data_IF_921399979151
#
_entry.id   IF_921399979151
#
_cell.length_a   1.000
_cell.length_b   1.000
_cell.length_c   1.000
_cell.angle_alpha   90.00
_cell.angle_beta   90.00
_cell.angle_gamma   90.00
#
_symmetry.space_group_name_H-M   'P 1'
#
loop_
_entity.id
_entity.type
_entity.pdbx_description
1 polymer ?
2 non-polymer ?
3 non-polymer ?
4 non-polymer ?
5 non-polymer ?
6 non-polymer ?
7 water ?
#
# COMPACT_ATOMS: atom_id res chain seq x y z
N UNK A 1 17.28 -5.21 9.76
CA UNK A 1 18.57 -5.83 9.42
C UNK A 1 18.38 -7.34 9.48
N UNK A 2 19.05 -8.03 8.56
CA UNK A 2 18.98 -9.49 8.42
C UNK A 2 19.41 -10.17 9.73
N UNK A 3 18.89 -11.37 9.99
CA UNK A 3 19.39 -12.22 11.07
C UNK A 3 20.80 -12.75 10.78
N UNK A 4 21.51 -13.17 11.82
CA UNK A 4 22.81 -13.87 11.67
C UNK A 4 22.59 -15.22 10.98
N UNK A 5 23.58 -15.68 10.21
CA UNK A 5 23.49 -16.82 9.25
C UNK A 5 22.50 -17.97 9.58
N UNK A 6 21.59 -18.25 8.66
CA UNK A 6 20.57 -19.29 8.83
C UNK A 6 19.53 -19.01 9.91
N UNK A 7 19.70 -17.90 10.66
CA UNK A 7 18.81 -17.51 11.75
C UNK A 7 17.55 -16.89 11.20
N UNK A 8 16.64 -16.44 12.08
CA UNK A 8 15.28 -16.05 11.65
C UNK A 8 14.86 -14.62 12.07
N UNK A 9 14.87 -13.71 11.10
CA UNK A 9 14.43 -12.36 11.39
C UNK A 9 12.92 -12.32 11.29
N UNK A 10 12.29 -11.43 12.07
CA UNK A 10 10.88 -11.07 11.87
C UNK A 10 10.74 -10.53 10.46
N UNK A 11 9.73 -10.96 9.70
CA UNK A 11 9.56 -10.48 8.35
C UNK A 11 8.29 -9.68 8.22
N UNK A 12 8.41 -8.46 7.75
CA UNK A 12 7.28 -7.54 7.61
C UNK A 12 7.08 -7.13 6.19
N UNK A 13 5.92 -7.39 5.64
CA UNK A 13 5.52 -6.87 4.33
C UNK A 13 4.81 -5.58 4.52
N UNK A 14 5.30 -4.53 3.86
CA UNK A 14 4.71 -3.19 3.92
C UNK A 14 4.12 -2.89 2.57
N UNK A 15 2.83 -2.65 2.53
CA UNK A 15 2.11 -2.30 1.33
C UNK A 15 2.58 -0.91 0.84
N UNK A 16 2.34 -0.62 -0.45
CA UNK A 16 2.77 0.63 -1.05
C UNK A 16 1.63 1.62 -1.16
N UNK A 17 0.69 1.44 -2.08
CA UNK A 17 -0.45 2.36 -2.21
C UNK A 17 -1.29 2.36 -0.93
N UNK A 18 -1.51 3.55 -0.35
CA UNK A 18 -2.31 3.66 0.85
C UNK A 18 -1.58 3.47 2.13
N UNK A 19 -0.31 3.12 2.11
CA UNK A 19 0.50 2.87 3.30
C UNK A 19 1.80 3.68 3.20
N UNK A 20 2.52 3.57 2.08
CA UNK A 20 3.65 4.42 1.80
C UNK A 20 3.34 5.62 0.93
N UNK A 21 2.51 5.40 -0.10
CA UNK A 21 2.21 6.39 -1.13
C UNK A 21 0.75 6.79 -1.06
N UNK A 22 0.47 8.08 -1.17
CA UNK A 22 -0.89 8.60 -1.07
C UNK A 22 -1.58 8.53 -2.44
N UNK A 23 -2.06 7.35 -2.73
CA UNK A 23 -2.82 7.10 -3.94
C UNK A 23 -4.13 7.91 -3.94
N UNK A 24 -4.88 7.87 -2.82
CA UNK A 24 -6.22 8.49 -2.80
C UNK A 24 -6.12 9.97 -3.01
N UNK A 25 -5.20 10.65 -2.33
CA UNK A 25 -5.06 12.09 -2.48
C UNK A 25 -4.50 12.45 -3.85
N UNK A 26 -3.54 11.68 -4.35
CA UNK A 26 -2.98 11.97 -5.66
C UNK A 26 -4.03 11.80 -6.76
N UNK A 27 -4.81 10.72 -6.66
CA UNK A 27 -5.90 10.50 -7.58
C UNK A 27 -6.87 11.70 -7.57
N UNK A 28 -7.34 12.05 -6.39
CA UNK A 28 -8.38 13.09 -6.35
C UNK A 28 -7.87 14.40 -6.96
N UNK A 29 -6.65 14.79 -6.65
CA UNK A 29 -6.08 16.02 -7.17
C UNK A 29 -6.05 15.97 -8.69
N UNK A 30 -5.53 14.88 -9.23
CA UNK A 30 -5.39 14.81 -10.67
C UNK A 30 -6.71 14.62 -11.40
N UNK A 31 -7.66 13.92 -10.79
CA UNK A 31 -8.98 13.80 -11.33
C UNK A 31 -9.63 15.18 -11.45
N UNK A 32 -9.58 15.98 -10.36
CA UNK A 32 -10.25 17.27 -10.36
C UNK A 32 -9.59 18.18 -11.38
N UNK A 33 -8.26 18.11 -11.53
CA UNK A 33 -7.55 18.95 -12.49
C UNK A 33 -7.90 18.58 -13.94
N UNK A 34 -7.99 17.29 -14.23
CA UNK A 34 -8.25 16.85 -15.60
C UNK A 34 -9.72 16.98 -15.99
N UNK A 35 -10.61 16.75 -15.02
CA UNK A 35 -12.04 16.66 -15.26
C UNK A 35 -12.78 17.64 -14.34
N UNK A 36 -12.50 18.94 -14.48
CA UNK A 36 -13.01 19.95 -13.53
C UNK A 36 -14.52 20.10 -13.56
N UNK A 37 -15.11 19.62 -14.65
CA UNK A 37 -16.58 19.73 -14.74
C UNK A 37 -17.32 18.48 -14.32
N UNK A 38 -16.61 17.51 -13.76
CA UNK A 38 -17.24 16.28 -13.31
C UNK A 38 -17.41 16.28 -11.78
N UNK A 39 -18.43 15.59 -11.29
CA UNK A 39 -18.47 15.46 -9.83
C UNK A 39 -17.33 14.54 -9.37
N UNK A 40 -17.04 14.59 -8.07
CA UNK A 40 -15.96 13.80 -7.52
C UNK A 40 -16.37 13.35 -6.10
N UNK A 41 -15.55 12.47 -5.53
CA UNK A 41 -15.80 11.91 -4.19
C UNK A 41 -14.76 12.49 -3.25
N UNK A 42 -15.13 13.38 -2.33
CA UNK A 42 -14.21 13.85 -1.28
C UNK A 42 -13.67 12.65 -0.50
N UNK A 43 -12.44 12.75 -0.04
CA UNK A 43 -11.82 11.62 0.67
C UNK A 43 -12.65 11.15 1.84
N UNK A 44 -13.23 12.10 2.59
CA UNK A 44 -14.05 11.71 3.74
C UNK A 44 -15.26 10.84 3.31
N UNK A 45 -15.66 10.92 2.04
CA UNK A 45 -16.85 10.19 1.56
C UNK A 45 -16.49 8.90 0.80
N UNK A 46 -15.21 8.59 0.74
CA UNK A 46 -14.75 7.37 0.07
C UNK A 46 -15.19 6.16 0.86
N UNK A 47 -15.75 5.21 0.13
CA UNK A 47 -16.17 3.95 0.71
C UNK A 47 -15.91 2.83 -0.28
N UNK A 48 -15.25 1.81 0.24
CA UNK A 48 -14.88 0.60 -0.53
C UNK A 48 -13.55 0.79 -1.23
N UNK A 49 -12.84 -0.33 -1.40
CA UNK A 49 -11.48 -0.33 -1.86
C UNK A 49 -11.35 0.21 -3.28
N UNK A 50 -12.28 -0.13 -4.16
CA UNK A 50 -12.16 0.19 -5.58
C UNK A 50 -12.68 1.55 -5.89
N UNK A 51 -11.79 2.51 -6.10
CA UNK A 51 -12.17 3.88 -6.44
C UNK A 51 -13.11 3.93 -7.66
N UNK A 52 -12.78 3.15 -8.68
CA UNK A 52 -13.54 3.24 -9.93
C UNK A 52 -14.97 2.80 -9.76
N UNK A 53 -15.22 1.89 -8.84
CA UNK A 53 -16.60 1.45 -8.61
C UNK A 53 -17.45 2.54 -7.97
N UNK A 54 -16.90 3.25 -6.99
CA UNK A 54 -17.67 4.33 -6.37
C UNK A 54 -17.91 5.47 -7.39
N UNK A 55 -16.91 5.78 -8.20
CA UNK A 55 -17.07 6.77 -9.24
C UNK A 55 -18.08 6.34 -10.27
N UNK A 56 -18.09 5.06 -10.60
CA UNK A 56 -19.02 4.58 -11.63
C UNK A 56 -20.46 4.65 -11.17
N UNK A 57 -20.68 4.60 -9.87
CA UNK A 57 -22.04 4.78 -9.34
C UNK A 57 -22.42 6.24 -9.33
N UNK A 58 -21.45 7.12 -9.28
CA UNK A 58 -21.73 8.56 -9.21
C UNK A 58 -22.29 9.10 -10.51
N UNK A 59 -21.76 8.64 -11.66
CA UNK A 59 -22.24 9.08 -12.96
C UNK A 59 -21.71 8.16 -14.06
N UNK A 60 -22.56 7.82 -15.06
CA UNK A 60 -22.16 7.02 -16.23
C UNK A 60 -20.87 7.51 -16.86
N UNK A 61 -19.95 6.56 -17.11
CA UNK A 61 -18.68 6.83 -17.77
C UNK A 61 -17.56 7.32 -16.83
N UNK A 62 -17.88 7.60 -15.57
CA UNK A 62 -16.92 8.15 -14.61
C UNK A 62 -15.92 7.10 -14.14
N UNK A 63 -16.31 5.82 -14.18
CA UNK A 63 -15.35 4.76 -13.87
C UNK A 63 -14.16 4.82 -14.85
N UNK A 64 -14.48 4.97 -16.14
CA UNK A 64 -13.46 4.98 -17.17
C UNK A 64 -12.61 6.21 -17.05
N UNK A 65 -13.21 7.35 -16.74
CA UNK A 65 -12.43 8.54 -16.49
C UNK A 65 -11.50 8.37 -15.29
N UNK A 66 -12.00 7.81 -14.19
CA UNK A 66 -11.18 7.59 -13.02
C UNK A 66 -9.96 6.72 -13.38
N UNK A 67 -10.22 5.62 -14.09
CA UNK A 67 -9.16 4.69 -14.48
C UNK A 67 -8.07 5.39 -15.29
N UNK A 68 -8.49 6.31 -16.14
CA UNK A 68 -7.56 7.02 -17.00
C UNK A 68 -6.56 7.86 -16.20
N UNK A 69 -6.89 8.25 -14.98
CA UNK A 69 -5.95 8.97 -14.13
C UNK A 69 -4.79 8.07 -13.71
N UNK A 70 -5.08 6.89 -13.16
CA UNK A 70 -4.00 6.04 -12.68
C UNK A 70 -3.30 5.29 -13.79
N UNK A 71 -3.89 5.20 -14.98
CA UNK A 71 -3.18 4.65 -16.16
C UNK A 71 -2.25 5.66 -16.79
N UNK A 72 -2.31 6.92 -16.41
CA UNK A 72 -1.46 7.90 -17.01
C UNK A 72 -0.03 7.91 -16.54
N UNK A 73 0.87 8.21 -17.45
CA UNK A 73 2.27 8.39 -17.11
C UNK A 73 2.42 9.35 -15.96
N UNK A 74 3.34 9.03 -15.08
CA UNK A 74 3.72 9.80 -13.90
C UNK A 74 2.75 9.76 -12.77
N UNK A 75 1.61 9.08 -12.89
CA UNK A 75 0.68 9.01 -11.76
C UNK A 75 1.36 8.35 -10.57
N UNK A 76 1.89 7.16 -10.71
CA UNK A 76 2.52 6.51 -9.58
C UNK A 76 3.78 7.21 -9.15
N UNK A 77 4.57 7.67 -10.07
CA UNK A 77 5.84 8.27 -9.69
C UNK A 77 5.67 9.50 -8.85
N UNK A 78 4.63 10.30 -9.15
CA UNK A 78 4.39 11.57 -8.48
C UNK A 78 3.61 11.48 -7.18
N UNK A 79 3.19 10.28 -6.77
CA UNK A 79 2.49 10.19 -5.50
C UNK A 79 3.34 10.70 -4.34
N UNK A 80 2.72 11.42 -3.44
CA UNK A 80 3.40 11.88 -2.22
C UNK A 80 3.46 10.79 -1.20
N UNK A 81 4.55 10.70 -0.44
CA UNK A 81 4.56 9.77 0.70
C UNK A 81 3.53 10.16 1.75
N UNK A 82 2.95 9.18 2.40
CA UNK A 82 2.14 9.45 3.61
C UNK A 82 3.00 10.01 4.71
N UNK A 83 2.41 10.84 5.60
CA UNK A 83 3.20 11.34 6.73
C UNK A 83 3.79 10.20 7.53
N UNK A 84 5.08 10.32 7.83
CA UNK A 84 5.77 9.37 8.67
C UNK A 84 6.17 8.04 8.01
N UNK A 85 5.70 7.77 6.80
CA UNK A 85 5.92 6.47 6.19
C UNK A 85 7.37 6.19 5.87
N UNK A 86 8.02 7.10 5.20
CA UNK A 86 9.41 6.87 4.80
C UNK A 86 10.28 6.75 6.03
N UNK A 87 10.05 7.59 7.02
CA UNK A 87 10.84 7.60 8.20
C UNK A 87 10.60 6.30 8.97
N UNK A 88 9.37 5.86 9.11
CA UNK A 88 9.09 4.63 9.83
C UNK A 88 9.69 3.41 9.16
N UNK A 89 9.53 3.29 7.84
CA UNK A 89 10.08 2.13 7.17
C UNK A 89 11.60 2.11 7.19
N UNK A 90 12.25 3.27 7.08
CA UNK A 90 13.72 3.35 7.27
C UNK A 90 14.10 2.86 8.66
N UNK A 91 13.41 3.30 9.68
CA UNK A 91 13.71 2.86 11.01
C UNK A 91 13.48 1.36 11.15
N UNK A 92 12.33 0.88 10.67
CA UNK A 92 11.97 -0.50 10.76
C UNK A 92 13.05 -1.40 10.13
N UNK A 93 13.50 -1.01 8.94
CA UNK A 93 14.50 -1.81 8.20
C UNK A 93 15.85 -1.85 8.92
N UNK A 94 16.10 -0.86 9.76
CA UNK A 94 17.36 -0.78 10.52
C UNK A 94 17.33 -1.59 11.83
N UNK A 95 16.17 -2.10 12.21
CA UNK A 95 16.01 -2.80 13.48
C UNK A 95 16.68 -4.16 13.40
N UNK A 96 17.23 -4.59 14.53
CA UNK A 96 17.78 -5.93 14.68
C UNK A 96 16.72 -6.95 14.32
N UNK A 97 17.11 -8.03 13.64
CA UNK A 97 16.24 -9.20 13.40
C UNK A 97 14.91 -8.81 12.77
N UNK A 98 14.98 -7.93 11.78
CA UNK A 98 13.79 -7.42 11.13
C UNK A 98 14.06 -7.23 9.64
N UNK A 99 13.38 -8.00 8.80
CA UNK A 99 13.48 -7.86 7.37
C UNK A 99 12.19 -7.25 6.80
N UNK A 100 12.32 -6.17 6.06
CA UNK A 100 11.22 -5.43 5.51
C UNK A 100 11.19 -5.62 3.98
N UNK A 101 10.04 -5.97 3.45
CA UNK A 101 9.80 -6.01 2.02
C UNK A 101 8.62 -5.11 1.69
N UNK A 102 8.68 -4.40 0.58
CA UNK A 102 7.56 -3.63 0.09
C UNK A 102 6.80 -4.54 -0.83
N UNK A 103 5.57 -4.86 -0.51
CA UNK A 103 4.75 -5.83 -1.26
C UNK A 103 3.57 -5.14 -1.86
N UNK A 104 3.58 -4.98 -3.18
CA UNK A 104 2.71 -4.06 -3.92
C UNK A 104 2.17 -4.76 -5.16
N UNK A 105 0.90 -4.45 -5.46
CA UNK A 105 0.23 -4.96 -6.64
C UNK A 105 0.22 -3.91 -7.74
N UNK A 106 0.67 -4.22 -8.92
CA UNK A 106 0.50 -3.28 -10.03
C UNK A 106 -0.94 -3.27 -10.49
N UNK A 107 -1.34 -2.18 -11.16
CA UNK A 107 -2.61 -2.15 -11.91
C UNK A 107 -2.55 -3.03 -13.11
N UNK A 108 -3.69 -3.17 -13.81
CA UNK A 108 -3.66 -4.06 -14.97
C UNK A 108 -2.83 -3.52 -16.14
N UNK A 109 -2.88 -2.21 -16.37
CA UNK A 109 -2.13 -1.59 -17.47
C UNK A 109 -0.70 -1.38 -17.01
N UNK A 110 0.24 -2.05 -17.66
CA UNK A 110 1.60 -2.21 -17.13
C UNK A 110 2.66 -1.33 -17.77
N UNK A 111 2.26 -0.38 -18.63
CA UNK A 111 3.25 0.40 -19.31
C UNK A 111 4.14 1.20 -18.36
N UNK A 112 3.54 1.82 -17.35
CA UNK A 112 4.22 2.74 -16.45
C UNK A 112 4.31 2.25 -15.04
N UNK A 113 3.31 1.55 -14.54
CA UNK A 113 3.14 1.34 -13.11
C UNK A 113 4.31 0.57 -12.47
N UNK A 114 4.69 -0.59 -13.01
CA UNK A 114 5.85 -1.29 -12.44
C UNK A 114 7.10 -0.41 -12.40
N UNK A 115 7.46 0.17 -13.53
CA UNK A 115 8.61 1.03 -13.59
C UNK A 115 8.56 2.14 -12.55
N UNK A 116 7.43 2.84 -12.48
CA UNK A 116 7.35 4.01 -11.61
C UNK A 116 7.35 3.62 -10.14
N UNK A 117 6.84 2.43 -9.81
CA UNK A 117 6.93 1.97 -8.42
C UNK A 117 8.41 1.73 -8.07
N UNK A 118 9.21 1.12 -8.94
CA UNK A 118 10.64 0.95 -8.65
C UNK A 118 11.27 2.32 -8.51
N UNK A 119 10.97 3.25 -9.43
CA UNK A 119 11.57 4.57 -9.39
C UNK A 119 11.22 5.32 -8.10
N UNK A 120 9.99 5.13 -7.66
CA UNK A 120 9.52 5.81 -6.41
C UNK A 120 10.26 5.27 -5.19
N UNK A 121 10.44 3.95 -5.12
CA UNK A 121 11.24 3.35 -4.05
C UNK A 121 12.67 3.82 -4.08
N UNK A 122 13.30 3.89 -5.24
CA UNK A 122 14.65 4.40 -5.34
C UNK A 122 14.71 5.83 -4.79
N UNK A 123 13.75 6.64 -5.20
CA UNK A 123 13.65 8.06 -4.79
C UNK A 123 13.67 8.25 -3.27
N UNK A 124 12.80 7.49 -2.60
CA UNK A 124 12.59 7.73 -1.13
C UNK A 124 13.43 6.85 -0.24
N UNK A 125 13.90 5.70 -0.71
CA UNK A 125 14.64 4.74 0.10
C UNK A 125 16.05 4.44 -0.38
N UNK A 126 16.38 4.83 -1.60
CA UNK A 126 17.69 4.63 -2.16
C UNK A 126 17.82 3.40 -3.00
N UNK A 127 18.85 3.32 -3.83
CA UNK A 127 19.05 2.16 -4.70
C UNK A 127 19.11 0.82 -3.99
N UNK A 128 19.68 0.73 -2.81
CA UNK A 128 19.84 -0.60 -2.17
C UNK A 128 18.48 -1.15 -1.76
N UNK A 129 17.48 -0.32 -1.52
CA UNK A 129 16.17 -0.76 -1.11
C UNK A 129 15.40 -1.40 -2.21
N UNK A 130 15.81 -1.25 -3.46
CA UNK A 130 15.13 -1.91 -4.57
C UNK A 130 15.10 -3.44 -4.40
N UNK A 131 16.10 -3.98 -3.72
CA UNK A 131 16.16 -5.41 -3.46
C UNK A 131 14.99 -5.90 -2.59
N UNK A 132 14.28 -5.00 -1.95
CA UNK A 132 13.21 -5.37 -1.01
C UNK A 132 11.83 -5.33 -1.65
N UNK A 133 11.70 -5.05 -2.94
CA UNK A 133 10.42 -4.95 -3.60
C UNK A 133 9.93 -6.30 -4.07
N UNK A 134 8.66 -6.58 -3.77
CA UNK A 134 7.96 -7.73 -4.33
C UNK A 134 6.71 -7.20 -5.02
N UNK A 135 6.61 -7.36 -6.34
CA UNK A 135 5.47 -6.93 -7.11
C UNK A 135 4.65 -8.16 -7.42
N UNK A 136 3.41 -8.20 -6.96
CA UNK A 136 2.54 -9.35 -7.12
C UNK A 136 1.08 -8.97 -7.03
N UNK A 137 0.21 -9.58 -7.81
CA UNK A 137 -1.21 -9.45 -7.61
C UNK A 137 -1.74 -10.30 -6.49
N UNK A 138 -0.99 -11.30 -6.06
CA UNK A 138 -1.42 -12.24 -5.01
C UNK A 138 -0.41 -12.15 -3.85
N UNK A 139 -0.81 -11.52 -2.76
CA UNK A 139 0.04 -11.36 -1.61
C UNK A 139 0.02 -12.55 -0.66
N UNK A 140 -0.97 -13.45 -0.86
CA UNK A 140 -1.11 -14.61 0.00
C UNK A 140 0.00 -15.63 -0.23
N UNK A 141 0.65 -15.59 -1.38
CA UNK A 141 1.76 -16.48 -1.69
C UNK A 141 3.10 -15.89 -1.26
N UNK A 142 3.11 -14.75 -0.61
CA UNK A 142 4.31 -14.19 -0.03
C UNK A 142 4.29 -14.46 1.47
N UNK A 143 5.32 -15.11 1.98
CA UNK A 143 5.35 -15.53 3.39
C UNK A 143 6.04 -14.48 4.24
N UNK A 144 5.46 -14.22 5.40
CA UNK A 144 5.96 -13.24 6.36
C UNK A 144 5.25 -13.38 7.66
N UNK A 145 5.71 -12.63 8.65
CA UNK A 145 5.00 -12.58 9.95
C UNK A 145 3.84 -11.58 9.95
N UNK A 146 4.02 -10.47 9.22
CA UNK A 146 3.07 -9.38 9.17
C UNK A 146 2.92 -8.86 7.77
N UNK A 147 1.71 -8.40 7.44
CA UNK A 147 1.41 -7.66 6.21
C UNK A 147 0.63 -6.43 6.68
N UNK A 148 1.21 -5.24 6.45
CA UNK A 148 0.57 -3.98 6.83
C UNK A 148 0.02 -3.39 5.54
N UNK A 149 -1.29 -3.32 5.38
CA UNK A 149 -1.94 -3.12 4.05
C UNK A 149 -3.30 -2.51 4.31
N UNK A 150 -3.67 -1.49 3.51
CA UNK A 150 -4.97 -0.84 3.62
C UNK A 150 -6.15 -1.56 2.98
N UNK A 151 -5.91 -2.63 2.25
CA UNK A 151 -7.00 -3.35 1.62
C UNK A 151 -7.67 -4.25 2.65
N UNK A 152 -9.00 -4.19 2.82
CA UNK A 152 -9.57 -5.02 3.89
C UNK A 152 -9.56 -6.50 3.64
N UNK A 153 -9.79 -6.88 2.42
CA UNK A 153 -9.96 -8.29 1.94
C UNK A 153 -8.76 -8.72 1.18
N UNK A 154 -7.80 -9.48 1.76
CA UNK A 154 -6.57 -9.81 1.04
C UNK A 154 -6.61 -11.34 0.87
N UNK A 155 -6.89 -11.74 -0.35
CA UNK A 155 -7.11 -13.14 -0.69
C UNK A 155 -6.34 -13.54 -1.92
N UNK A 156 -6.30 -14.84 -2.16
CA UNK A 156 -5.49 -15.35 -3.25
C UNK A 156 -5.40 -16.86 -3.21
N UNK A 157 -4.36 -17.37 -3.83
CA UNK A 157 -4.23 -18.83 -3.99
C UNK A 157 -3.89 -19.59 -2.71
N UNK A 158 -3.37 -18.95 -1.69
CA UNK A 158 -3.03 -19.55 -0.44
C UNK A 158 -4.16 -19.32 0.54
N UNK A 159 -4.89 -20.38 0.93
CA UNK A 159 -6.03 -20.13 1.82
C UNK A 159 -5.62 -19.76 3.25
N UNK A 160 -4.40 -20.10 3.67
CA UNK A 160 -3.97 -19.80 5.03
C UNK A 160 -2.60 -19.12 4.97
N UNK A 161 -2.60 -17.82 4.66
CA UNK A 161 -1.35 -17.10 4.60
C UNK A 161 -0.60 -17.15 5.91
N UNK A 162 0.72 -17.06 5.86
CA UNK A 162 1.52 -17.08 7.08
C UNK A 162 1.50 -15.78 7.83
N UNK A 163 1.27 -14.68 7.16
CA UNK A 163 1.26 -13.39 7.83
C UNK A 163 -0.04 -13.13 8.56
N UNK A 164 0.07 -12.32 9.59
CA UNK A 164 -1.10 -11.60 10.16
C UNK A 164 -1.27 -10.30 9.35
N UNK A 165 -2.45 -10.05 8.83
CA UNK A 165 -2.77 -8.80 8.15
C UNK A 165 -3.18 -7.78 9.16
N UNK A 166 -2.42 -6.68 9.26
CA UNK A 166 -2.79 -5.54 10.09
C UNK A 166 -3.28 -4.50 9.10
N UNK A 167 -4.53 -4.06 9.29
CA UNK A 167 -5.17 -3.10 8.39
C UNK A 167 -4.67 -1.72 8.65
N UNK A 168 -4.07 -1.11 7.63
CA UNK A 168 -3.62 0.27 7.73
C UNK A 168 -4.77 1.17 7.40
N UNK A 169 -5.07 2.16 8.25
CA UNK A 169 -6.21 3.01 8.05
C UNK A 169 -6.03 3.88 6.81
N UNK A 170 -7.08 3.96 6.03
CA UNK A 170 -7.20 4.85 4.86
C UNK A 170 -8.61 5.37 4.85
N UNK A 171 -8.80 6.43 4.06
CA UNK A 171 -10.12 7.03 4.03
C UNK A 171 -11.20 6.02 3.69
N UNK A 172 -10.92 5.10 2.76
CA UNK A 172 -11.92 4.18 2.32
C UNK A 172 -12.25 3.07 3.28
N UNK A 173 -11.45 2.88 4.35
CA UNK A 173 -11.62 1.79 5.27
C UNK A 173 -11.82 2.25 6.72
N UNK A 174 -11.80 3.55 7.00
CA UNK A 174 -11.73 4.01 8.38
C UNK A 174 -12.94 3.72 9.19
N UNK A 175 -14.09 3.50 8.57
CA UNK A 175 -15.32 3.18 9.31
C UNK A 175 -15.59 1.71 9.46
N UNK A 176 -14.75 0.86 8.90
CA UNK A 176 -14.99 -0.59 8.87
C UNK A 176 -14.77 -1.25 10.19
N UNK A 177 -15.77 -2.00 10.63
CA UNK A 177 -15.65 -2.84 11.75
C UNK A 177 -15.03 -4.17 11.31
N UNK A 178 -13.95 -4.57 11.95
CA UNK A 178 -13.23 -5.79 11.64
C UNK A 178 -13.61 -6.89 12.63
N UNK A 179 -13.58 -8.12 12.17
CA UNK A 179 -13.84 -9.28 13.03
C UNK A 179 -12.68 -9.43 14.01
N UNK A 180 -13.00 -9.47 15.32
CA UNK A 180 -11.93 -9.79 16.24
C UNK A 180 -11.24 -11.10 15.78
N UNK A 181 -9.91 -11.24 15.91
CA UNK A 181 -8.93 -10.43 16.56
C UNK A 181 -8.15 -9.65 15.52
N UNK A 182 -8.80 -9.29 14.40
CA UNK A 182 -8.14 -8.39 13.44
C UNK A 182 -7.84 -7.06 14.03
N UNK A 183 -6.69 -6.50 13.68
CA UNK A 183 -6.31 -5.21 14.19
C UNK A 183 -5.76 -4.28 13.12
N UNK A 184 -5.61 -3.02 13.55
CA UNK A 184 -5.28 -1.83 12.75
C UNK A 184 -3.96 -1.22 13.14
N UNK A 185 -3.32 -0.63 12.16
CA UNK A 185 -2.32 0.40 12.41
C UNK A 185 -2.97 1.66 11.88
N UNK A 186 -3.17 2.65 12.77
CA UNK A 186 -4.01 3.79 12.41
C UNK A 186 -3.36 4.83 11.54
N UNK A 187 -2.05 4.92 11.58
CA UNK A 187 -1.20 5.85 10.86
C UNK A 187 0.23 5.43 11.27
N UNK A 188 1.22 6.04 10.62
CA UNK A 188 2.62 5.78 10.99
C UNK A 188 3.03 6.41 12.31
N UNK A 189 2.25 7.39 12.80
CA UNK A 189 2.43 7.95 14.13
C UNK A 189 2.00 6.99 15.22
N UNK A 190 1.10 6.05 14.90
CA UNK A 190 0.65 5.01 15.80
C UNK A 190 1.81 4.06 16.10
N UNK A 191 1.63 3.18 17.07
CA UNK A 191 2.74 2.42 17.63
C UNK A 191 2.99 1.12 16.85
N UNK A 192 3.70 1.30 15.74
CA UNK A 192 4.02 0.15 14.86
C UNK A 192 5.06 -0.74 15.48
N UNK A 193 5.94 -0.21 16.35
CA UNK A 193 6.92 -1.08 16.98
C UNK A 193 6.24 -2.06 17.91
N UNK A 194 5.18 -1.65 18.61
CA UNK A 194 4.48 -2.60 19.45
C UNK A 194 3.85 -3.74 18.70
N UNK A 195 3.38 -3.44 17.49
CA UNK A 195 2.78 -4.48 16.67
C UNK A 195 3.86 -5.48 16.23
N UNK A 196 4.96 -4.97 15.73
CA UNK A 196 6.10 -5.85 15.38
C UNK A 196 6.50 -6.71 16.61
N UNK A 197 6.69 -6.04 17.76
CA UNK A 197 7.21 -6.75 18.93
C UNK A 197 6.26 -7.86 19.37
N UNK A 198 4.94 -7.69 19.20
CA UNK A 198 3.99 -8.71 19.53
C UNK A 198 4.13 -10.01 18.79
N UNK A 199 4.86 -9.97 17.65
CA UNK A 199 5.06 -11.14 16.82
C UNK A 199 6.44 -11.76 17.01
N UNK A 200 7.30 -11.12 17.78
CA UNK A 200 8.66 -11.63 17.98
C UNK A 200 8.65 -12.80 18.96
N UNK A 201 9.66 -13.69 18.89
CA UNK A 201 9.85 -14.79 19.87
C UNK A 201 9.87 -14.30 21.31
X LIG B 1 -2.74 -0.49 -0.60
X LIG C 1 -0.80 -1.63 -3.51
X LIG C 1 -1.66 -1.02 -4.63
X LIG C 1 -1.50 -1.23 -2.14
X LIG C 1 0.57 -1.01 -3.49
X LIG C 1 -0.78 -3.13 -3.61
X LIG D 1 -7.36 2.19 -2.63
X LIG D 1 -6.85 3.47 -2.38
X LIG D 1 -7.07 1.86 -4.11
X LIG D 1 -7.66 0.68 -4.62
X LIG D 1 -5.58 1.91 -4.57
X LIG D 1 -4.73 0.76 -4.30
X LIG E 1 -7.23 -2.13 -13.73
X LIG E 1 -6.18 -2.16 -12.74
X LIG E 1 -7.43 -0.70 -14.13
X LIG E 1 -8.06 -0.05 -13.01
X LIG E 1 -6.13 0.04 -14.43
X LIG E 1 -5.17 -0.47 -15.36
X LIG F 1 -7.73 1.96 -7.85
X LIG F 1 -8.72 1.41 -6.98
X LIG F 1 -6.74 1.05 -8.64
X LIG F 1 -5.77 0.42 -7.74
X LIG F 1 -7.45 -0.03 -9.44
X LIG F 1 -6.47 -0.84 -10.16
X LIG G 1 16.84 -5.76 5.64
X LIG G 1 17.04 -6.41 6.92
X LIG G 1 15.97 -4.51 5.81
X LIG G 1 14.77 -4.85 6.49
X LIG G 1 15.65 -3.93 4.44
X LIG G 1 16.86 -3.40 3.88
X LIG H 1 -6.47 -8.99 -6.47
X LIG H 1 -7.66 -8.19 -6.63
X LIG H 1 -6.72 -10.41 -5.94
X LIG H 1 -7.57 -10.46 -4.79
X LIG H 1 -5.36 -10.95 -5.55
X LIG H 1 -5.23 -12.35 -5.43
X LIG I 1 -4.39 -1.87 -5.67
X LIG I 1 -5.75 -1.39 -5.83
X LIG I 1 -3.73 -2.55 -6.87
X LIG I 1 -2.60 -1.76 -7.26
X LIG I 1 -4.59 -2.75 -8.13
X LIG I 1 -4.47 -4.11 -8.48
X LIG J 1 -8.11 -1.04 -19.20
X LIG J 1 -8.38 -0.21 -18.10
X LIG J 1 -6.63 -1.35 -19.17
X LIG J 1 -5.91 -0.43 -19.97
X LIG J 1 -6.44 -2.76 -19.64
X LIG J 1 -5.05 -3.02 -19.80
X LIG K 1 7.07 6.11 18.39
X LIG K 1 6.45 7.37 18.16
X LIG K 1 6.11 5.01 17.93
X LIG K 1 5.25 4.64 19.04
X LIG K 1 6.98 3.89 17.33
X LIG K 1 6.25 2.68 17.14
X LIG L 1 8.94 8.73 -13.99
X LIG L 1 8.56 8.85 -15.40
X LIG L 1 10.49 8.76 -13.69
X LIG L 1 11.17 8.52 -14.91
X LIG L 1 11.08 10.11 -13.23
X LIG L 1 12.43 9.99 -12.71
X LIG M 1 -14.54 4.15 5.59
X LIG M 1 -14.80 4.85 4.40
X LIG M 1 -14.93 2.66 5.82
X LIG M 1 -15.77 1.82 5.08
X LIG M 1 -15.69 1.89 3.62
X LIG M 1 -15.53 0.49 3.03
X LIG M 1 -14.48 -0.28 3.62
X LIG N 1 5.51 5.77 15.43
X LIG N 1 6.29 6.80 14.78
X LIG N 1 6.94 6.31 13.47
X LIG N 1 8.39 6.21 13.25
X LIG O 1 -6.95 -7.81 18.45
X LIG O 1 -8.03 -7.09 17.71
X LIG O 1 -8.25 -5.52 17.73
X LIG O 1 -7.15 -4.52 17.87
X LIG P 1 3.25 3.88 23.21
X LIG P 1 4.66 4.16 23.25
X LIG P 1 5.27 3.96 21.84
X LIG P 1 6.67 4.28 21.42
X LIG Q 1 -7.42 -9.92 5.14
#
# INVERSE_FOLDING_TARGET
>A
SNAASGGRALRVLVDMDGVLADFEGGFLRKFRARFPDQPFIALEDRRGFWVSEQYGRLRPGLSEKAISIWESKNFFFELEPLPGAVEAVKEMASLQNTDVFICTSPIKMFKYCPYEKYAWVEKYFGPDFLEQIVLTRDKTVVSADLLIDDRPDITGAEPTPSWEHVLFTACHNQHLQLQPPRRRLHSWADDWKAILDSKRPC
>B hetero
1 MG MG
>C hetero
1 PO4 P O1 O2 O3 O4
>D hetero
1 GOL C1 O1 C2 O2 C3 O3
>E hetero
1 GOL C1 O1 C2 O2 C3 O3
>F hetero
1 GOL C1 O1 C2 O2 C3 O3
>G hetero
1 GOL C1 O1 C2 O2 C3 O3
>H hetero
1 GOL C1 O1 C2 O2 C3 O3
>I hetero
1 GOL C1 O1 C2 O2 C3 O3
>J hetero
1 GOL C1 O1 C2 O2 C3 O3
>K hetero
1 GOL C1 O1 C2 O2 C3 O3
>L hetero
1 GOL C1 O1 C2 O2 C3 O3
>M hetero
1 PEG C1 O1 C2 O2 C3 C4 O4
>N hetero
1 PEG O2 C3 C4 O4
>O hetero
1 PEG O2 C3 C4 O4
>P hetero
1 PEG O2 C3 C4 O4
>Q hetero
1 K K
#
